data_IF_333541162784
#
_entry.id   IF_333541162784
#
_cell.length_a   1.000
_cell.length_b   1.000
_cell.length_c   1.000
_cell.angle_alpha   90.00
_cell.angle_beta   90.00
_cell.angle_gamma   90.00
#
_symmetry.space_group_name_H-M   'P 1'
#
loop_
_entity.id
_entity.type
_entity.pdbx_description
1 polymer ?
#
# COMPACT_ATOMS: atom_id res chain seq x y z
N UNK A 1 -10.70 4.17 -8.35
CA UNK A 1 -10.86 4.74 -7.30
C UNK A 1 -10.43 5.75 -6.79
N UNK A 2 -11.36 7.20 -6.42
CA UNK A 2 -10.77 8.68 -6.53
C UNK A 2 -11.22 9.10 -5.22
N UNK A 3 -11.89 8.02 -3.79
CA UNK A 3 -12.87 8.13 -3.17
C UNK A 3 -12.04 7.30 -1.82
N UNK A 4 -11.86 7.33 -0.44
CA UNK A 4 -11.46 6.53 0.78
C UNK A 4 -11.46 7.38 1.47
N UNK A 5 -12.01 6.75 2.84
CA UNK A 5 -11.90 6.69 4.23
C UNK A 5 -10.29 6.88 5.11
N UNK A 6 -9.43 6.65 3.89
CA UNK A 6 -7.95 7.09 4.43
C UNK A 6 -7.66 8.41 4.65
N UNK A 7 -7.87 9.19 3.12
CA UNK A 7 -7.75 10.39 3.42
C UNK A 7 -8.19 11.22 4.41
N UNK A 8 -9.72 10.91 4.54
CA UNK A 8 -10.22 11.74 5.47
C UNK A 8 -9.80 11.36 7.13
N UNK A 9 -9.27 10.09 7.49
CA UNK A 9 -8.65 9.84 8.33
C UNK A 9 -7.49 10.38 8.87
N UNK A 10 -6.50 10.42 7.55
CA UNK A 10 -5.45 11.29 7.39
C UNK A 10 -5.25 12.39 7.90
N UNK A 11 -6.22 13.08 7.50
CA UNK A 11 -6.55 14.92 7.90
C UNK A 11 -7.00 14.77 9.14
N UNK A 12 -7.90 13.84 9.29
CA UNK A 12 -8.70 14.44 10.70
C UNK A 12 -7.91 13.79 12.26
N UNK A 13 -7.01 13.35 11.81
CA UNK A 13 -5.86 12.76 12.97
C UNK A 13 -4.41 13.00 11.97
N UNK A 14 -4.22 13.57 11.77
CA UNK A 14 -2.46 14.40 11.24
C UNK A 14 -1.87 12.76 10.76
N UNK A 15 -2.18 12.21 10.19
CA UNK A 15 -1.58 10.71 9.78
C UNK A 15 -1.21 11.06 8.34
N UNK A 16 0.07 11.40 7.99
CA UNK A 16 0.72 11.74 6.92
C UNK A 16 0.66 10.25 5.80
N UNK A 17 -0.02 10.00 4.80
CA UNK A 17 0.15 8.99 4.11
C UNK A 17 1.31 9.84 2.93
N UNK A 18 1.95 8.58 2.66
CA UNK A 18 3.32 8.84 1.64
C UNK A 18 3.68 7.55 0.97
N UNK A 19 4.06 7.59 -0.12
CA UNK A 19 4.38 6.32 -1.04
C UNK A 19 5.85 5.80 -1.03
N UNK A 20 6.38 4.93 -1.26
CA UNK A 20 7.63 4.55 -1.89
C UNK A 20 8.48 5.46 -3.02
N UNK A 21 7.97 6.11 -3.79
CA UNK A 21 8.36 7.22 -4.86
C UNK A 21 8.46 8.45 -4.22
N UNK A 22 7.66 9.16 -3.10
CA UNK A 22 7.73 10.17 -2.23
C UNK A 22 8.78 9.80 -1.58
N UNK A 23 9.36 8.87 -1.18
CA UNK A 23 10.38 8.39 -0.27
C UNK A 23 11.69 8.63 -0.92
N UNK A 24 11.91 7.62 -1.61
CA UNK A 24 13.10 7.95 -2.62
C UNK A 24 13.32 9.33 -3.42
N UNK A 25 12.34 10.15 -3.22
CA UNK A 25 12.76 11.56 -3.87
C UNK A 25 13.11 12.15 -2.41
N UNK A 26 12.38 11.73 -1.28
CA UNK A 26 13.40 12.50 -0.22
C UNK A 26 14.66 11.86 0.07
N UNK A 27 15.02 11.02 0.00
CA UNK A 27 16.66 10.38 -0.10
C UNK A 27 17.61 10.99 -1.17
N UNK A 28 16.94 10.84 -2.29
CA UNK A 28 17.38 11.51 -3.62
C UNK A 28 17.64 13.19 -2.83
N UNK A 29 16.77 13.62 -2.78
CA UNK A 29 16.76 15.07 -2.39
C UNK A 29 18.02 15.24 -1.27
N UNK A 30 18.00 14.72 -0.41
CA UNK A 30 18.67 14.50 0.20
C UNK A 30 20.25 14.43 0.12
N UNK A 31 20.54 13.65 -0.64
CA UNK A 31 21.86 13.81 -1.09
C UNK A 31 22.10 15.07 -2.48
N UNK A 32 21.17 15.45 -2.51
CA UNK A 32 21.56 16.48 -4.26
C UNK A 32 21.32 17.61 -3.26
N UNK A 33 21.02 18.05 -1.74
CA UNK A 33 20.90 19.25 -1.06
C UNK A 33 21.78 18.91 -0.04
N UNK A 34 21.03 18.68 1.34
CA UNK A 34 21.51 18.46 2.72
C UNK A 34 20.35 17.64 3.45
N UNK A 35 20.55 17.47 4.61
CA UNK A 35 20.06 16.87 5.52
C UNK A 35 18.56 17.45 6.34
N UNK A 36 19.17 18.81 6.12
CA UNK A 36 18.50 19.71 6.98
C UNK A 36 17.81 20.61 6.02
N UNK A 37 17.98 20.65 4.72
CA UNK A 37 16.76 21.21 4.05
C UNK A 37 15.97 19.87 3.95
N UNK A 38 16.23 18.61 3.71
CA UNK A 38 15.07 17.40 3.98
C UNK A 38 14.33 17.10 4.84
N UNK A 39 14.70 17.70 6.11
CA UNK A 39 14.18 17.48 7.45
C UNK A 39 13.12 18.71 7.13
N UNK A 40 13.65 20.15 6.90
CA UNK A 40 12.34 21.15 6.43
C UNK A 40 11.40 20.80 5.63
N UNK A 41 11.71 19.75 4.21
CA UNK A 41 10.67 19.89 3.56
C UNK A 41 9.73 18.80 4.06
N UNK A 42 10.15 17.54 4.49
CA UNK A 42 9.18 16.41 5.46
C UNK A 42 8.28 17.23 6.50
N UNK A 43 9.17 18.32 7.18
CA UNK A 43 8.36 18.78 8.30
C UNK A 43 7.13 20.03 7.55
N UNK A 44 7.42 20.43 6.54
CA UNK A 44 6.62 21.22 5.76
C UNK A 44 5.36 20.13 4.88
N UNK A 45 5.54 18.87 4.75
CA UNK A 45 4.55 18.14 3.96
C UNK A 45 3.71 17.64 5.35
N UNK A 46 4.32 17.63 6.52
CA UNK A 46 3.86 17.34 7.96
C UNK A 46 2.59 18.01 8.13
N UNK A 47 2.92 19.58 8.00
CA UNK A 47 2.27 20.65 8.63
C UNK A 47 1.00 20.96 7.18
N UNK A 48 1.24 20.61 5.61
CA UNK A 48 0.43 20.28 4.83
C UNK A 48 -0.90 19.33 5.20
N UNK A 49 -0.57 18.10 5.88
CA UNK A 49 -1.53 17.61 5.63
C UNK A 49 -2.38 17.80 7.71
N UNK A 50 -1.42 18.41 8.12
CA UNK A 50 -2.66 18.42 9.75
C UNK A 50 -3.40 19.88 9.23
N UNK A 51 -3.04 20.87 8.04
CA UNK A 51 -4.07 22.10 7.87
C UNK A 51 -5.05 21.85 6.76
N UNK A 52 -4.84 20.74 6.18
CA UNK A 52 -5.79 20.06 5.47
C UNK A 52 -7.10 19.83 5.80
N UNK A 53 -8.07 20.19 5.53
CA UNK A 53 -9.78 19.42 5.37
C UNK A 53 -9.77 18.31 5.07
N UNK A 54 -10.42 17.83 6.44
CA UNK A 54 -10.16 16.13 5.85
C UNK A 54 -11.64 15.71 4.84
N UNK A 55 -10.94 15.00 3.99
CA UNK A 55 -11.91 14.43 2.81
C UNK A 55 -11.90 13.54 2.17
N UNK A 56 -12.97 12.37 2.02
CA UNK A 56 -12.32 11.60 1.23
C UNK A 56 -11.35 11.48 0.00
N UNK A 57 -11.56 12.52 -0.86
CA UNK A 57 -11.09 12.53 -2.20
C UNK A 57 -9.72 12.43 -1.84
N UNK A 58 -8.95 11.35 -2.58
CA UNK A 58 -7.69 10.95 -3.01
C UNK A 58 -6.79 12.40 -4.04
N UNK A 59 -7.64 13.00 -4.60
CA UNK A 59 -7.07 14.25 -5.49
C UNK A 59 -6.71 15.14 -4.88
N UNK A 60 -7.76 15.53 -3.47
CA UNK A 60 -7.20 16.96 -3.09
C UNK A 60 -6.07 16.59 -2.41
N UNK A 61 -5.78 15.27 -2.01
CA UNK A 61 -4.99 15.03 -0.76
C UNK A 61 -3.72 15.12 -1.35
N UNK A 62 -3.28 14.25 -2.67
CA UNK A 62 -2.26 14.34 -3.39
C UNK A 62 -1.78 15.13 -4.47
N UNK A 63 -2.94 16.14 -4.68
CA UNK A 63 -2.50 17.47 -5.28
C UNK A 63 -1.74 18.31 -3.71
N UNK A 64 -2.50 18.61 -2.73
CA UNK A 64 -2.16 19.21 -2.22
C UNK A 64 -0.59 18.98 -1.54
N UNK A 65 -0.51 17.50 -1.38
CA UNK A 65 1.09 16.97 -1.04
C UNK A 65 2.43 16.97 -1.98
N UNK A 66 1.79 16.88 -3.03
CA UNK A 66 2.45 16.75 -4.13
C UNK A 66 3.05 18.48 -4.68
N UNK A 67 2.20 18.90 -5.11
CA UNK A 67 2.35 20.40 -4.57
C UNK A 67 3.32 20.96 -3.87
N UNK A 68 3.15 20.91 -2.46
CA UNK A 68 4.15 21.12 -1.35
C UNK A 68 5.81 20.87 -1.45
N UNK A 69 5.71 19.43 -2.01
CA UNK A 69 6.95 18.63 -2.54
C UNK A 69 7.59 19.40 -3.58
N UNK A 70 7.16 19.52 -4.76
CA UNK A 70 7.39 20.20 -5.88
C UNK A 70 7.83 21.33 -5.75
N UNK A 71 6.80 22.33 -5.38
CA UNK A 71 7.44 24.20 -4.79
C UNK A 71 8.06 23.98 -3.92
N UNK A 72 8.84 22.98 -2.93
CA UNK A 72 9.89 23.59 -2.31
C UNK A 72 11.19 23.71 -2.55
N UNK A 73 12.06 23.06 -3.46
CA UNK A 73 13.04 23.50 -4.03
C UNK A 73 13.07 23.06 -5.65
N UNK A 74 13.53 23.60 -6.40
CA UNK A 74 13.31 23.27 -8.10
C UNK A 74 14.64 22.12 -8.50
N UNK A 75 14.93 21.94 -7.91
CA UNK A 75 15.99 20.44 -7.81
C UNK A 75 15.25 19.11 -7.89
N UNK A 76 14.25 19.43 -6.64
CA UNK A 76 13.17 18.21 -6.76
C UNK A 76 12.27 17.74 -7.96
N UNK A 77 12.06 19.14 -9.15
CA UNK A 77 11.15 18.11 -10.22
C UNK A 77 11.79 17.54 -11.23
N UNK A 78 13.40 17.61 -11.17
CA UNK A 78 13.79 17.34 -12.68
C UNK A 78 13.87 15.73 -11.27
N UNK A 79 14.52 15.31 -10.30
CA UNK A 79 14.18 13.90 -9.00
C UNK A 79 13.23 13.01 -9.28
N UNK A 80 11.59 14.11 -9.21
CA UNK A 80 9.98 13.52 -9.20
C UNK A 80 10.02 13.49 -10.68
N UNK A 81 10.93 13.79 -11.36
CA UNK A 81 10.36 13.43 -13.10
C UNK A 81 11.00 11.75 -13.23
N UNK A 82 12.22 11.63 -12.94
CA UNK A 82 13.11 10.44 -12.54
C UNK A 82 12.46 9.46 -12.05
N UNK A 83 12.12 9.74 -11.00
CA UNK A 83 11.74 8.55 -9.96
C UNK A 83 10.02 7.95 -10.41
N UNK A 84 9.14 9.23 -11.27
CA UNK A 84 7.93 9.03 -11.68
C UNK A 84 8.40 7.95 -12.71
N UNK A 85 8.91 8.34 -13.47
CA UNK A 85 9.24 7.29 -14.49
C UNK A 85 9.80 5.55 -14.05
N UNK A 86 10.77 6.08 -13.42
CA UNK A 86 11.29 4.50 -12.26
C UNK A 86 10.42 3.93 -11.87
N UNK A 87 8.90 4.22 -11.20
CA UNK A 87 8.27 3.99 -10.50
C UNK A 87 6.87 3.58 -11.38
N UNK A 88 7.01 3.94 -12.52
CA UNK A 88 5.99 3.20 -14.01
C UNK A 88 6.43 2.18 -14.43
N UNK A 89 7.97 2.05 -14.59
CA UNK A 89 8.69 1.06 -14.84
C UNK A 89 9.03 -0.36 -13.56
N UNK A 90 9.01 0.04 -12.91
CA UNK A 90 8.93 -0.97 -11.67
C UNK A 90 7.86 -1.26 -11.59
N UNK A 91 6.78 -0.76 -11.78
CA UNK A 91 5.29 -1.82 -11.65
C UNK A 91 5.16 -2.14 -12.70
N UNK A 92 5.05 -2.00 -14.02
CA UNK A 92 5.28 -2.93 -15.41
C UNK A 92 6.45 -4.73 -15.48
N UNK A 93 7.27 -4.07 -14.81
CA UNK A 93 8.13 -5.65 -14.98
C UNK A 93 7.47 -6.11 -13.17
N UNK A 94 7.32 -5.46 -12.07
CA UNK A 94 6.54 -6.73 -11.23
C UNK A 94 5.36 -6.97 -11.76
N UNK A 95 4.49 -5.91 -12.68
CA UNK A 95 3.53 -6.74 -12.87
C UNK A 95 3.85 -8.31 -14.00
N UNK A 96 4.49 -7.93 -14.75
CA UNK A 96 5.25 -9.11 -15.97
C UNK A 96 5.67 -10.16 -15.04
N UNK A 97 6.42 -10.02 -14.03
CA UNK A 97 6.62 -11.09 -13.01
C UNK A 97 5.88 -12.09 -12.18
N UNK A 98 4.57 -10.91 -11.81
CA UNK A 98 3.42 -11.40 -11.35
C UNK A 98 2.90 -12.72 -12.26
N UNK A 99 2.40 -12.10 -13.46
CA UNK A 99 1.48 -12.61 -14.11
C UNK A 99 2.36 -13.88 -14.83
N UNK A 100 3.91 -13.51 -15.02
CA UNK A 100 4.33 -14.90 -15.11
C UNK A 100 4.61 -16.38 -14.41
N UNK A 101 4.65 -15.89 -13.26
CA UNK A 101 4.41 -16.77 -11.66
C UNK A 101 2.77 -17.46 -11.82
N UNK A 102 1.97 -16.41 -11.84
CA UNK A 102 0.57 -16.98 -12.16
C UNK A 102 0.56 -18.45 -13.28
N UNK A 103 0.92 -17.64 -14.55
CA UNK A 103 1.15 -19.16 -15.66
C UNK A 103 1.99 -20.22 -15.58
N UNK A 104 3.28 -20.12 -14.95
CA UNK A 104 3.87 -21.09 -14.23
C UNK A 104 3.03 -21.80 -13.11
N UNK A 105 2.06 -20.88 -11.86
CA UNK A 105 1.57 -21.82 -11.25
C UNK A 105 0.32 -22.87 -11.76
N UNK A 106 -1.04 -22.17 -12.39
CA UNK A 106 -1.13 -22.80 -13.49
C UNK A 106 -0.90 -23.57 -14.29
N UNK A 107 -0.05 -24.01 -15.21
CA UNK A 107 0.92 -25.30 -15.50
C UNK A 107 1.27 -26.00 -14.24
N UNK A 108 1.96 -25.74 -13.31
CA UNK A 108 1.93 -26.72 -11.98
C UNK A 108 0.23 -27.53 -11.97
N UNK A 109 -0.41 -26.77 -11.27
CA UNK A 109 -1.52 -27.40 -10.67
C UNK A 109 -2.29 -28.26 -11.89
N UNK A 110 -2.07 -28.08 -13.23
CA UNK A 110 -2.88 -28.99 -14.38
C UNK A 110 -1.66 -29.88 -15.15
N UNK A 111 -0.44 -29.94 -13.93
CA UNK A 111 0.33 -31.35 -14.23
C UNK A 111 -0.16 -32.22 -13.10
N UNK A 112 -0.87 -31.91 -12.20
CA UNK A 112 -1.12 -32.48 -10.62
C UNK A 112 -2.10 -34.24 -11.25
N UNK A 113 -1.86 -35.05 -10.22
CA UNK A 113 -2.64 -36.48 -10.42
C UNK A 113 -3.64 -35.90 -9.65
N UNK A 114 -4.73 -36.83 -9.97
CA UNK A 114 -6.04 -36.61 -8.73
C UNK A 114 -5.89 -36.69 -7.74
N UNK A 115 -4.96 -37.09 -7.48
CA UNK A 115 -4.60 -37.59 -5.68
C UNK A 115 -3.86 -36.05 -5.07
N UNK A 116 -3.11 -35.44 -6.05
CA UNK A 116 -2.65 -34.20 -5.87
C UNK A 116 -2.85 -32.54 -5.51
N UNK A 117 -4.17 -33.22 -6.98
CA UNK A 117 -5.18 -32.31 -7.41
C UNK A 117 -6.57 -32.27 -6.13
N UNK A 118 -7.33 -32.97 -5.52
CA UNK A 118 -7.68 -33.23 -4.37
C UNK A 118 -7.24 -32.82 -3.19
N UNK A 119 -5.48 -32.85 -2.41
CA UNK A 119 -5.10 -32.48 -1.44
C UNK A 119 -4.94 -31.24 -1.56
N UNK A 120 -4.49 -30.38 -2.78
CA UNK A 120 -4.39 -28.64 -2.78
C UNK A 120 -5.74 -28.47 -2.90
N UNK A 121 -7.10 -28.88 -3.06
CA UNK A 121 -8.10 -28.45 -2.92
C UNK A 121 -8.74 -28.53 -1.19
N UNK A 122 -7.93 -29.51 -0.72
CA UNK A 122 -8.65 -29.91 0.27
C UNK A 122 -8.05 -28.45 1.57
N UNK A 123 -6.52 -28.12 0.90
CA UNK A 123 -5.80 -27.49 1.86
C UNK A 123 -6.12 -25.92 1.25
N UNK A 124 -6.42 -25.74 0.04
CA UNK A 124 -7.20 -24.43 -0.33
C UNK A 124 -8.09 -23.94 0.39
N UNK A 125 -9.78 -24.94 0.85
CA UNK A 125 -10.52 -24.76 1.35
C UNK A 125 -10.43 -24.66 2.71
N UNK A 126 -9.35 -24.93 3.00
CA UNK A 126 -8.91 -24.71 4.54
C UNK A 126 -10.44 -25.68 5.72
N UNK A 127 -10.89 -26.38 5.04
CA UNK A 127 -11.88 -27.23 5.86
C UNK A 127 -11.57 -27.93 7.22
N UNK A 128 -10.32 -27.91 7.37
CA UNK A 128 -9.97 -28.81 8.89
C UNK A 128 -9.63 -27.57 9.81
N UNK A 129 -9.85 -26.64 9.35
CA UNK A 129 -9.72 -25.00 10.52
C UNK A 129 -11.18 -24.71 10.34
N UNK A 130 -12.10 -24.91 9.55
CA UNK A 130 -13.86 -24.59 9.62
C UNK A 130 -14.10 -25.53 10.76
N UNK A 131 -13.76 -26.74 10.51
CA UNK A 131 -14.37 -27.43 11.12
C UNK A 131 -13.56 -27.52 12.94
N UNK A 132 -12.41 -27.67 13.12
CA UNK A 132 -11.90 -26.86 14.29
C UNK A 132 -12.76 -25.64 14.83
N UNK A 133 -12.73 -24.66 13.72
CA UNK A 133 -12.97 -23.11 14.45
C UNK A 133 -14.94 -23.74 15.15
N UNK A 134 -15.56 -24.27 14.14
CA UNK A 134 -17.02 -24.66 14.67
C UNK A 134 -17.01 -25.63 16.31
N UNK A 135 -16.15 -26.79 16.44
CA UNK A 135 -15.89 -27.09 17.38
C UNK A 135 -15.57 -26.43 18.48
N UNK A 136 -14.21 -25.65 18.67
CA UNK A 136 -14.07 -24.57 19.02
C UNK A 136 -14.93 -23.72 19.85
N UNK A 137 -16.13 -23.12 19.34
CA UNK A 137 -16.99 -22.61 19.68
C UNK A 137 -18.15 -23.87 20.26
N UNK A 138 -17.66 -24.49 21.31
CA UNK A 138 -18.56 -24.81 22.57
C UNK A 138 -19.25 -23.64 22.95
N UNK A 139 -20.65 -23.85 23.90
CA UNK A 139 -20.99 -22.91 24.06
C UNK A 139 -20.81 -22.45 25.33
N UNK A 140 -19.76 -21.60 25.32
CA UNK A 140 -19.42 -20.71 25.86
C UNK A 140 -21.14 -20.06 27.30
N UNK A 141 -21.17 -20.67 28.25
CA UNK A 141 -22.56 -20.50 28.54
C UNK A 141 -22.80 -18.87 29.08
N UNK A 142 -22.33 -17.87 27.92
CA UNK A 142 -22.72 -16.49 28.17
C UNK A 142 -24.40 -16.40 27.51
N UNK A 143 -25.25 -17.25 27.02
CA UNK A 143 -26.29 -17.71 27.23
C UNK A 143 -27.26 -18.25 27.45
N UNK A 144 -26.31 -19.03 28.83
CA UNK A 144 -27.55 -19.84 29.70
C UNK A 144 -28.38 -19.11 30.71
N UNK A 145 -29.79 -19.37 29.85
CA UNK A 145 -30.98 -19.03 30.78
C UNK A 145 -30.92 -20.28 31.87
N UNK A 146 -30.39 -19.69 32.94
CA UNK A 146 -30.11 -20.47 34.43
C UNK A 146 -30.14 -19.19 35.72
#
# INVERSE_FOLDING_TARGET
TRTSHIYQQAGARSVCIITYTHLAVFVRYTKASSTTKSMELVHEVFKTVESMNPSKDAHIYWQAVNRKILDFDGKIAAIWKEEKQASVESIQISRDEALGFLASERERIMRFTKEQAIKEVLKASNLDNKIWAIHSVVDNDLIGLG
#
